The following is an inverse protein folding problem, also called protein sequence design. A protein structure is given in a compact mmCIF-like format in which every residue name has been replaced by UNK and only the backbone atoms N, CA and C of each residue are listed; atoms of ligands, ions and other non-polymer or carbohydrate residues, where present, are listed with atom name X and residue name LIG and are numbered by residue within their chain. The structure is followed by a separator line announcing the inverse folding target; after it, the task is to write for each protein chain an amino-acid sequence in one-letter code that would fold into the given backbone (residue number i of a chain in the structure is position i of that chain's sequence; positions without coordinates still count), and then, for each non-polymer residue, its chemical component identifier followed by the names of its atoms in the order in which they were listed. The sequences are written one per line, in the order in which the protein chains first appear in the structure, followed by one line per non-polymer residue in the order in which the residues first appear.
data_IF_718466452042
#
_entry.id   IF_718466452042
#
_cell.length_a   1.000
_cell.length_b   1.000
_cell.length_c   1.000
_cell.angle_alpha   90.00
_cell.angle_beta   90.00
_cell.angle_gamma   90.00
#
_symmetry.space_group_name_H-M   'P 1'
#
loop_
_entity.id
_entity.type
_entity.pdbx_description
1 polymer ?
#
# COMPACT_ATOMS: atom_id res chain seq x y z
N UNK A 1 -48.14 35.89 -42.19
CA UNK A 1 -48.60 36.10 -40.61
C UNK A 1 -48.02 34.27 -40.19
N UNK A 2 -48.45 33.12 -40.95
CA UNK A 2 -48.25 31.80 -40.71
C UNK A 2 -47.16 31.38 -39.79
N UNK A 3 -45.77 31.95 -40.98
CA UNK A 3 -44.37 32.02 -40.70
C UNK A 3 -44.26 32.52 -39.21
N UNK A 4 -44.20 33.63 -38.97
CA UNK A 4 -44.04 34.23 -37.71
C UNK A 4 -44.80 33.59 -36.90
N UNK A 5 -45.71 32.85 -36.60
CA UNK A 5 -46.73 32.18 -35.54
C UNK A 5 -45.82 31.11 -35.72
N UNK A 6 -45.42 30.22 -36.58
CA UNK A 6 -44.90 29.33 -36.30
C UNK A 6 -43.51 29.03 -35.53
N UNK A 7 -41.92 30.50 -35.77
CA UNK A 7 -40.83 30.74 -35.25
C UNK A 7 -41.42 31.06 -33.52
N UNK A 8 -42.30 32.12 -33.30
CA UNK A 8 -42.41 32.57 -31.76
C UNK A 8 -42.82 31.09 -31.40
N UNK A 9 -43.67 29.49 -32.01
CA UNK A 9 -43.75 28.64 -31.32
C UNK A 9 -42.89 27.69 -30.92
N UNK A 10 -41.74 27.81 -32.10
CA UNK A 10 -40.41 26.86 -32.34
C UNK A 10 -39.27 27.56 -30.76
N UNK A 11 -39.55 28.95 -30.90
CA UNK A 11 -38.35 29.93 -29.90
C UNK A 11 -39.14 29.24 -28.51
N UNK A 12 -40.16 29.36 -28.27
CA UNK A 12 -41.11 28.81 -27.05
C UNK A 12 -40.84 27.28 -26.49
N UNK A 13 -40.94 26.43 -27.41
CA UNK A 13 -40.56 25.47 -27.24
C UNK A 13 -39.50 25.17 -26.95
N UNK A 14 -38.13 25.56 -27.62
CA UNK A 14 -36.80 25.54 -27.60
C UNK A 14 -36.11 26.12 -26.49
N UNK A 15 -37.09 27.16 -25.79
CA UNK A 15 -36.80 27.99 -24.40
C UNK A 15 -37.20 27.31 -23.39
N UNK A 16 -38.27 26.34 -23.44
CA UNK A 16 -38.73 25.54 -22.44
C UNK A 16 -37.91 24.19 -22.11
N UNK A 17 -37.70 23.65 -23.20
CA UNK A 17 -36.86 22.34 -23.23
C UNK A 17 -35.26 22.71 -22.83
N UNK A 18 -34.95 23.91 -22.84
CA UNK A 18 -33.73 24.15 -22.53
C UNK A 18 -33.84 24.96 -21.11
N UNK A 19 -35.05 24.97 -20.53
CA UNK A 19 -35.26 25.13 -19.03
C UNK A 19 -35.31 23.89 -18.49
N UNK A 20 -36.05 23.43 -19.13
CA UNK A 20 -36.20 21.55 -17.97
C UNK A 20 -34.82 20.44 -17.78
N UNK A 21 -34.19 20.82 -19.26
CA UNK A 21 -32.71 20.47 -19.50
C UNK A 21 -32.03 20.78 -18.67
N UNK A 22 -31.71 22.40 -17.77
CA UNK A 22 -31.07 22.91 -16.90
C UNK A 22 -31.73 22.58 -15.57
N UNK A 23 -33.01 21.91 -15.89
CA UNK A 23 -33.28 21.73 -14.21
C UNK A 23 -32.74 20.23 -13.61
N UNK A 24 -32.57 19.03 -15.10
CA UNK A 24 -32.83 18.19 -14.70
C UNK A 24 -31.34 18.08 -15.14
N UNK A 25 -30.11 18.59 -15.28
CA UNK A 25 -28.80 18.47 -15.02
C UNK A 25 -28.40 19.02 -13.73
N UNK A 26 -28.83 20.36 -13.15
CA UNK A 26 -29.01 20.71 -11.90
C UNK A 26 -29.45 19.65 -10.22
N UNK A 27 -30.43 19.24 -11.41
CA UNK A 27 -30.89 18.10 -10.01
C UNK A 27 -29.93 17.19 -9.62
N UNK A 28 -29.64 16.75 -11.05
CA UNK A 28 -28.61 15.57 -11.18
C UNK A 28 -27.12 15.76 -10.43
N UNK A 29 -26.74 17.00 -10.51
CA UNK A 29 -25.72 17.32 -9.81
C UNK A 29 -25.53 16.96 -8.70
N UNK A 30 -26.89 18.09 -7.68
CA UNK A 30 -27.05 17.96 -6.76
C UNK A 30 -27.27 16.08 -6.20
N UNK A 31 -27.67 15.47 -7.06
CA UNK A 31 -27.87 13.99 -6.38
C UNK A 31 -26.35 13.59 -6.59
N UNK A 32 -25.94 13.18 -7.15
CA UNK A 32 -24.33 12.30 -7.53
C UNK A 32 -23.56 13.77 -6.39
N UNK A 33 -23.52 14.64 -5.91
CA UNK A 33 -22.70 15.57 -4.77
C UNK A 33 -23.31 14.66 -3.73
N UNK A 34 -24.60 14.84 -3.46
CA UNK A 34 -25.12 13.91 -2.03
C UNK A 34 -24.90 12.29 -2.26
N UNK A 35 -24.77 11.87 -2.83
CA UNK A 35 -24.42 10.13 -3.09
C UNK A 35 -22.68 10.52 -3.01
N UNK A 36 -22.07 10.73 -3.41
CA UNK A 36 -20.60 11.21 -3.29
C UNK A 36 -20.24 11.57 -1.40
N UNK A 37 -20.86 12.95 -1.36
CA UNK A 37 -20.52 12.99 0.05
C UNK A 37 -20.52 11.78 1.16
N UNK A 38 -22.34 11.44 1.11
CA UNK A 38 -22.84 10.18 1.57
C UNK A 38 -21.18 9.08 1.45
N UNK A 39 -20.91 8.46 0.76
CA UNK A 39 -19.91 7.59 0.48
C UNK A 39 -18.48 8.14 0.94
N UNK A 40 -18.59 9.03 0.72
CA UNK A 40 -17.14 9.80 1.78
C UNK A 40 -17.00 9.80 3.28
N UNK A 41 -18.32 10.25 3.52
CA UNK A 41 -18.43 10.26 5.20
C UNK A 41 -18.56 8.73 5.76
N UNK A 42 -18.94 7.68 4.76
CA UNK A 42 -19.22 6.23 5.21
C UNK A 42 -17.50 5.81 5.12
N UNK A 43 -17.29 5.65 4.09
CA UNK A 43 -15.52 5.80 3.69
C UNK A 43 -15.01 6.29 5.34
N UNK A 44 -15.02 7.26 5.51
CA UNK A 44 -14.67 8.32 6.64
C UNK A 44 -14.52 8.16 7.98
N UNK A 45 -16.21 7.32 8.39
CA UNK A 45 -16.56 6.86 9.54
C UNK A 45 -15.68 5.51 9.56
N UNK A 46 -15.98 4.91 8.36
CA UNK A 46 -15.17 3.30 8.48
C UNK A 46 -13.26 3.27 8.77
N UNK A 47 -12.96 4.23 8.05
CA UNK A 47 -11.30 4.58 8.39
C UNK A 47 -11.30 4.53 10.07
N UNK A 48 -12.17 5.77 10.41
CA UNK A 48 -11.54 5.97 12.03
C UNK A 48 -11.90 4.99 12.71
N UNK A 49 -12.98 3.78 12.65
CA UNK A 49 -13.03 2.83 13.51
C UNK A 49 -12.37 1.86 13.38
N UNK A 50 -11.72 1.81 11.94
CA UNK A 50 -10.55 0.89 11.66
C UNK A 50 -9.07 1.51 12.55
N UNK A 51 -9.10 2.43 12.67
CA UNK A 51 -8.18 3.06 13.61
C UNK A 51 -8.28 2.65 14.70
N UNK A 52 -9.29 3.19 15.10
CA UNK A 52 -9.52 2.80 16.53
C UNK A 52 -9.38 1.23 16.92
N UNK A 53 -10.01 0.62 16.34
CA UNK A 53 -10.09 -0.88 16.85
C UNK A 53 -8.60 -1.53 16.72
N UNK A 54 -7.49 -0.71 15.50
CA UNK A 54 -5.88 -1.11 15.36
C UNK A 54 -5.06 -0.49 16.52
N UNK A 55 -5.53 0.42 16.97
CA UNK A 55 -5.11 1.15 18.32
C UNK A 55 -5.06 0.21 19.29
N UNK A 56 -6.74 0.10 19.69
CA UNK A 56 -7.08 -0.78 20.57
C UNK A 56 -6.20 -2.34 21.11
N UNK A 57 -6.41 -3.01 19.34
CA UNK A 57 -5.41 -4.32 18.91
C UNK A 57 -4.26 -4.24 19.79
N UNK A 58 -3.26 -3.22 19.27
CA UNK A 58 -2.25 -2.83 19.85
C UNK A 58 -2.22 -3.25 20.76
N UNK A 59 -2.76 -2.38 21.77
CA UNK A 59 -2.77 -1.91 23.56
C UNK A 59 -3.48 -3.55 23.58
N UNK A 60 -3.96 -3.92 23.44
CA UNK A 60 -4.08 -5.79 23.98
C UNK A 60 -3.20 -6.89 23.94
N UNK A 61 -2.58 -6.56 22.31
CA UNK A 61 -0.98 -6.80 22.30
C UNK A 61 -0.20 -6.89 23.48
N UNK A 62 0.26 -5.55 23.49
CA UNK A 62 0.93 -5.25 24.72
C UNK A 62 1.01 -6.10 26.08
N UNK A 63 0.34 -6.68 26.14
CA UNK A 63 0.20 -7.38 27.66
C UNK A 63 0.13 -8.84 27.51
N UNK A 64 0.83 -9.33 26.66
CA UNK A 64 1.42 -10.94 26.68
C UNK A 64 2.83 -10.96 26.20
N UNK A 65 3.36 -11.97 27.24
CA UNK A 65 5.11 -12.11 27.25
C UNK A 65 5.32 -12.37 25.85
N UNK A 66 6.30 -11.97 24.95
CA UNK A 66 6.48 -12.34 23.78
C UNK A 66 5.50 -11.98 22.53
N UNK A 67 5.06 -10.93 22.36
CA UNK A 67 3.81 -10.49 21.41
C UNK A 67 4.98 -9.52 20.80
N UNK A 68 3.82 -8.80 19.48
CA UNK A 68 4.81 -7.96 18.29
C UNK A 68 4.24 -6.69 19.23
N UNK A 69 3.50 -5.97 20.02
CA UNK A 69 3.13 -5.06 20.24
C UNK A 69 3.69 -3.48 20.10
N UNK A 70 5.14 -4.23 21.17
CA UNK A 70 5.93 -2.74 20.98
C UNK A 70 6.86 -2.77 19.59
N UNK A 71 7.15 -3.84 18.98
CA UNK A 71 7.61 -3.45 17.86
C UNK A 71 7.02 -3.23 16.67
N UNK A 72 5.41 -3.36 16.58
CA UNK A 72 5.04 -3.04 15.81
C UNK A 72 4.52 -1.66 15.63
N UNK A 73 4.64 -0.66 17.12
CA UNK A 73 4.41 0.45 17.52
C UNK A 73 6.16 1.28 16.91
N UNK A 74 6.94 0.63 17.33
CA UNK A 74 8.42 1.43 16.99
C UNK A 74 8.44 1.47 15.39
N UNK A 75 8.27 0.14 14.24
CA UNK A 75 7.84 -0.39 12.88
C UNK A 75 7.16 0.86 12.07
N UNK A 76 5.90 0.84 12.49
CA UNK A 76 4.60 0.93 11.55
C UNK A 76 4.75 2.75 11.64
N UNK A 77 5.84 3.10 11.70
CA UNK A 77 5.63 4.62 11.40
C UNK A 77 6.79 4.59 9.89
N UNK A 78 7.37 3.65 9.62
CA UNK A 78 8.69 3.58 8.76
C UNK A 78 7.79 2.46 7.50
N UNK A 79 5.82 2.31 7.51
CA UNK A 79 5.61 1.55 6.87
C UNK A 79 4.07 3.12 6.10
N UNK A 80 4.20 2.63 4.81
CA UNK A 80 3.53 3.67 3.94
C UNK A 80 2.25 3.07 3.12
N UNK A 81 1.22 3.76 2.81
CA UNK A 81 0.74 3.02 1.65
C UNK A 81 1.06 3.83 0.45
N UNK A 82 1.27 2.49 -0.73
CA UNK A 82 1.64 3.29 -2.08
C UNK A 82 0.11 3.16 -2.84
N UNK A 83 0.00 4.44 -3.40
CA UNK A 83 -1.06 4.76 -4.25
C UNK A 83 -1.07 5.29 -5.44
N UNK A 84 -1.37 4.49 -6.64
CA UNK A 84 -1.44 5.16 -7.74
C UNK A 84 -2.63 5.24 -7.88
N UNK A 85 -3.10 5.55 -9.48
CA UNK A 85 -4.52 5.91 -10.16
C UNK A 85 -5.14 4.81 -9.85
N UNK A 86 -4.91 3.47 -9.89
CA UNK A 86 -5.53 2.03 -10.32
C UNK A 86 -4.76 1.42 -9.25
N UNK A 87 -4.06 1.48 -8.87
CA UNK A 87 -3.17 0.24 -7.19
C UNK A 87 -3.17 1.22 -6.21
N UNK A 88 -3.24 0.20 -5.06
CA UNK A 88 -2.89 0.52 -3.94
C UNK A 88 -2.22 -0.60 -3.19
N UNK A 89 -1.18 -0.92 -2.58
CA UNK A 89 -0.50 -1.79 -2.12
C UNK A 89 0.69 -0.85 -0.53
N UNK A 90 1.48 -1.51 -0.32
CA UNK A 90 2.68 -1.02 1.21
C UNK A 90 3.80 -0.68 0.12
N UNK A 91 4.32 0.02 0.90
CA UNK A 91 6.03 0.29 0.98
C UNK A 91 6.39 0.23 2.10
N UNK A 92 7.77 0.42 2.33
CA UNK A 92 8.57 0.73 3.61
C UNK A 92 9.92 1.92 3.56
N UNK A 93 9.97 2.82 4.21
CA UNK A 93 11.19 3.25 4.22
C UNK A 93 12.22 2.44 4.92
N UNK A 94 13.66 2.52 4.04
CA UNK A 94 15.08 1.82 4.04
C UNK A 94 15.94 2.22 4.80
N UNK A 95 15.95 3.52 4.62
CA UNK A 95 16.65 4.61 5.38
C UNK A 95 15.68 5.81 5.87
N UNK A 96 16.19 6.80 6.11
CA UNK A 96 15.70 8.06 7.32
C UNK A 96 15.83 8.93 5.59
N UNK A 97 16.85 8.71 4.43
CA UNK A 97 16.92 9.77 3.55
C UNK A 97 15.69 9.89 2.76
N UNK A 98 14.65 9.07 3.12
CA UNK A 98 13.63 8.72 2.17
C UNK A 98 13.38 8.12 1.06
N UNK A 99 14.71 6.98 1.03
CA UNK A 99 14.33 5.78 0.32
C UNK A 99 13.77 4.66 0.48
N UNK A 100 12.38 4.27 -0.14
CA UNK A 100 11.36 3.60 0.43
C UNK A 100 11.52 2.16 -0.63
N UNK A 101 11.21 1.15 -0.49
CA UNK A 101 10.56 0.14 -0.97
C UNK A 101 9.26 -0.08 -1.67
N UNK A 102 9.12 -1.15 -2.36
CA UNK A 102 7.76 -1.62 -2.72
C UNK A 102 7.59 -2.77 -3.71
N UNK A 103 6.58 -3.52 -4.31
CA UNK A 103 6.81 -4.12 -5.30
C UNK A 103 6.47 -3.79 -6.30
N UNK A 104 7.28 -4.00 -7.62
CA UNK A 104 6.81 -3.06 -8.89
C UNK A 104 5.84 -3.30 -9.64
N UNK A 105 4.89 -4.26 -9.70
CA UNK A 105 3.33 -4.81 -9.88
C UNK A 105 2.52 -3.42 -8.91
N UNK A 106 2.95 -3.38 -7.98
CA UNK A 106 1.98 -1.96 -7.80
C UNK A 106 1.88 -0.69 -8.21
N UNK A 107 2.99 0.06 -9.10
CA UNK A 107 3.43 0.77 -9.39
C UNK A 107 3.33 0.33 -11.20
N UNK A 108 3.57 -0.39 -11.87
CA UNK A 108 3.68 -0.27 -12.90
C UNK A 108 2.63 0.35 -13.69
N UNK A 109 3.15 0.94 -14.85
CA UNK A 109 3.11 1.73 -15.92
C UNK A 109 2.65 2.93 -15.30
N UNK A 110 2.28 3.39 -14.20
CA UNK A 110 2.23 4.90 -13.53
C UNK A 110 3.32 5.03 -12.56
N UNK A 111 4.18 5.21 -12.94
CA UNK A 111 5.40 5.66 -12.07
C UNK A 111 5.80 6.58 -11.71
N UNK A 112 5.59 7.38 -13.05
CA UNK A 112 5.69 9.06 -12.61
C UNK A 112 4.41 9.77 -11.54
N UNK A 113 3.36 8.92 -11.35
CA UNK A 113 2.52 9.34 -10.63
C UNK A 113 2.19 8.60 -9.21
N UNK A 114 3.34 8.01 -8.70
CA UNK A 114 3.31 7.38 -7.31
C UNK A 114 2.92 8.61 -6.17
N UNK A 115 2.11 8.18 -5.25
CA UNK A 115 1.75 8.28 -3.71
C UNK A 115 1.74 8.39 -2.62
N UNK A 116 2.88 8.30 -1.82
CA UNK A 116 3.26 7.85 -0.64
C UNK A 116 2.03 8.20 0.37
N UNK A 117 1.40 7.76 0.96
CA UNK A 117 0.44 7.85 2.77
C UNK A 117 0.91 7.21 3.86
N UNK A 118 1.54 8.38 4.58
CA UNK A 118 2.89 8.03 5.85
C UNK A 118 1.26 7.02 6.61
N UNK A 119 1.73 6.63 7.93
CA UNK A 119 0.94 6.48 9.11
C UNK A 119 0.25 7.62 9.79
N UNK A 120 1.22 8.81 9.68
CA UNK A 120 0.43 10.42 10.13
C UNK A 120 -0.40 10.59 9.20
N UNK A 121 -1.42 9.57 7.78
CA UNK A 121 -1.85 10.45 7.23
C UNK A 121 -1.37 11.46 6.02
N UNK A 122 0.03 11.83 6.14
CA UNK A 122 0.50 12.89 5.26
C UNK A 122 0.69 12.08 3.63
N UNK A 123 0.42 12.79 3.05
CA UNK A 123 0.21 12.40 1.54
C UNK A 123 1.68 12.90 0.59
N UNK A 124 2.77 12.43 0.07
CA UNK A 124 3.64 12.86 -0.49
C UNK A 124 3.77 12.33 -2.04
N UNK A 125 4.13 13.09 -2.55
CA UNK A 125 4.72 12.52 -4.27
C UNK A 125 6.22 11.58 -4.31
N UNK A 126 6.30 10.42 -4.48
CA UNK A 126 7.35 9.59 -4.37
C UNK A 126 8.29 10.14 -5.97
N UNK A 127 9.23 10.11 -5.96
CA UNK A 127 10.10 9.84 -7.39
C UNK A 127 10.86 8.44 -7.34
N UNK A 128 10.49 8.03 -8.70
CA UNK A 128 10.57 6.53 -9.50
C UNK A 128 12.26 6.95 -9.21
N UNK A 129 12.87 5.88 -8.87
CA UNK A 129 14.39 5.87 -9.32
C UNK A 129 14.39 4.60 -9.92
N UNK A 130 14.39 3.71 -9.41
CA UNK A 130 14.44 2.37 -11.14
C UNK A 130 13.72 0.89 -10.30
N UNK A 131 13.90 -0.26 -10.72
CA UNK A 131 12.95 -1.22 -10.64
C UNK A 131 14.32 -2.36 -10.75
N UNK A 132 13.95 -3.83 -10.20
CA UNK A 132 14.18 -4.99 -10.60
C UNK A 132 12.82 -5.69 -11.20
N UNK A 133 12.42 -6.04 -12.58
CA UNK A 133 11.00 -6.32 -12.99
C UNK A 133 11.00 -7.87 -12.48
N UNK A 134 12.26 -8.36 -12.68
CA UNK A 134 12.89 -9.79 -12.02
C UNK A 134 12.81 -10.54 -10.96
N UNK A 135 12.88 -9.53 -9.81
CA UNK A 135 12.27 -9.72 -8.55
C UNK A 135 11.00 -9.08 -7.97
N UNK A 136 10.48 -8.50 -8.62
CA UNK A 136 9.09 -7.37 -8.71
C UNK A 136 9.32 -6.49 -7.49
N UNK A 137 10.54 -6.09 -7.63
CA UNK A 137 11.16 -4.62 -7.09
C UNK A 137 11.60 -3.08 -7.32
N UNK A 138 10.88 -1.96 -6.60
CA UNK A 138 10.78 -0.85 -7.02
C UNK A 138 11.78 -0.19 -5.81
N UNK A 139 12.38 0.91 -6.15
CA UNK A 139 13.09 1.73 -5.34
C UNK A 139 12.33 2.84 -5.75
N UNK A 140 11.68 4.21 -4.79
CA UNK A 140 11.23 5.19 -4.71
C UNK A 140 11.87 6.11 -3.76
N UNK A 141 11.92 7.71 -4.37
CA UNK A 141 12.69 8.53 -3.15
C UNK A 141 11.16 9.30 -2.63
N UNK A 142 11.75 9.68 -1.73
CA UNK A 142 10.28 10.77 -1.23
C UNK A 142 11.75 11.53 -0.12
N UNK A 143 11.53 13.17 -1.18
CA UNK A 143 12.38 13.76 -0.12
C UNK A 143 11.81 14.45 1.33
N UNK A 144 12.69 14.02 2.47
CA UNK A 144 12.17 14.44 3.18
C UNK A 144 13.11 13.99 4.50
N UNK A 145 13.28 13.70 5.65
CA UNK A 145 13.46 12.71 6.89
C UNK A 145 12.12 11.69 7.29
N UNK A 146 12.17 10.34 6.98
CA UNK A 146 11.70 9.59 7.55
C UNK A 146 12.04 8.82 8.54
N UNK A 147 10.92 7.77 9.47
CA UNK A 147 11.82 6.71 10.33
C UNK A 147 11.53 6.02 9.44
N UNK A 148 12.70 4.95 9.28
CA UNK A 148 13.07 3.75 8.52
C UNK A 148 12.89 2.63 9.30
N UNK A 149 12.59 0.99 8.80
CA UNK A 149 13.11 -0.12 9.33
C UNK A 149 14.26 -0.66 8.76
N UNK A 150 15.10 -1.17 9.71
CA UNK A 150 16.19 -1.97 9.59
C UNK A 150 15.76 -2.67 9.26
N UNK A 151 16.71 -3.75 8.12
CA UNK A 151 16.86 -5.14 7.09
C UNK A 151 17.74 -5.75 8.10
N UNK A 152 17.12 -7.23 8.01
CA UNK A 152 17.71 -8.01 9.06
C UNK A 152 18.96 -8.58 7.73
N UNK A 153 19.85 -9.46 8.78
CA UNK A 153 21.15 -10.05 7.69
C UNK A 153 21.22 -11.62 7.58
N UNK A 154 21.59 -11.90 7.00
CA UNK A 154 21.39 -13.64 6.72
C UNK A 154 21.25 -14.19 7.66
N UNK A 155 22.34 -14.42 8.77
CA UNK A 155 21.95 -15.15 10.07
C UNK A 155 20.70 -15.01 10.77
N UNK A 156 20.06 -13.89 10.49
CA UNK A 156 18.36 -13.64 11.47
C UNK A 156 17.53 -14.34 11.02
N UNK A 157 17.51 -15.02 9.45
CA UNK A 157 16.63 -15.72 8.88
C UNK A 157 16.62 -17.24 9.03
N UNK A 158 15.78 -17.72 10.02
CA UNK A 158 15.64 -18.89 10.22
C UNK A 158 14.29 -19.37 10.25
N UNK A 159 14.01 -20.94 9.67
CA UNK A 159 12.86 -21.41 10.07
C UNK A 159 12.32 -21.41 11.19
N UNK A 160 10.80 -21.32 11.41
CA UNK A 160 10.39 -21.59 12.95
C UNK A 160 10.40 -20.06 13.79
N UNK A 161 11.12 -19.18 13.15
CA UNK A 161 11.08 -17.93 13.84
C UNK A 161 9.37 -17.29 13.72
N UNK A 162 9.05 -16.56 14.47
CA UNK A 162 7.74 -15.77 14.45
C UNK A 162 8.01 -14.48 13.64
N UNK A 163 7.28 -14.16 12.66
CA UNK A 163 6.78 -13.12 12.48
C UNK A 163 5.37 -12.12 12.25
N UNK A 164 5.94 -10.88 11.77
CA UNK A 164 4.20 -10.12 10.94
C UNK A 164 4.79 -10.10 9.81
N UNK A 165 3.42 -9.34 9.27
CA UNK A 165 3.35 -8.47 7.67
C UNK A 165 2.85 -7.64 8.36
N UNK A 166 2.89 -6.58 7.59
CA UNK A 166 2.42 -5.26 7.52
C UNK A 166 2.21 -4.52 6.59
N UNK A 167 0.82 -4.63 6.43
CA UNK A 167 0.33 -3.68 5.19
C UNK A 167 -0.79 -3.21 5.60
N UNK A 168 -1.20 -2.38 4.20
CA UNK A 168 -2.88 -1.30 4.09
C UNK A 168 -3.22 -1.77 3.18
N UNK A 169 -3.97 -2.81 3.03
CA UNK A 169 -4.90 -3.15 2.27
C UNK A 169 -6.54 -2.23 2.00
N UNK A 170 -6.50 -2.07 0.93
CA UNK A 170 -7.12 -1.24 0.58
C UNK A 170 -7.37 0.23 1.03
N UNK A 171 -6.10 1.00 1.36
CA UNK A 171 -5.94 2.18 2.04
C UNK A 171 -6.89 2.74 3.29
N UNK A 172 -7.09 1.59 3.99
CA UNK A 172 -8.70 1.90 4.56
C UNK A 172 -7.78 1.77 6.26
N UNK A 173 -6.27 1.12 6.64
CA UNK A 173 -5.93 1.15 8.07
C UNK A 173 -4.54 0.08 8.06
N UNK A 174 -3.52 0.29 8.56
CA UNK A 174 -2.59 -0.86 8.48
C UNK A 174 -3.24 -2.05 9.34
N UNK A 175 -2.52 -3.45 8.58
CA UNK A 175 -3.36 -4.44 9.22
C UNK A 175 -1.88 -5.53 9.26
N UNK A 176 -2.07 -6.53 10.69
CA UNK A 176 -1.13 -6.56 11.06
C UNK A 176 -1.13 -8.27 11.04
N UNK A 177 -0.63 -9.12 10.27
CA UNK A 177 -1.11 -10.46 10.11
C UNK A 177 0.57 -11.19 10.61
N UNK A 178 0.16 -12.72 11.43
CA UNK A 178 1.55 -13.22 12.32
C UNK A 178 1.30 -14.36 11.90
N UNK A 179 2.59 -14.68 11.82
CA UNK A 179 2.78 -16.21 11.36
C UNK A 179 4.51 -16.97 11.93
N UNK A 180 5.54 -17.61 10.87
CA UNK A 180 6.18 -18.27 11.51
C UNK A 180 7.18 -17.91 9.50
N UNK A 181 8.38 -18.35 9.98
CA UNK A 181 9.58 -18.70 8.58
C UNK A 181 9.22 -19.58 8.81
N UNK A 182 8.23 -20.93 7.48
CA UNK A 182 7.93 -21.88 6.91
C UNK A 182 9.17 -22.49 6.25
N UNK A 183 9.86 -21.53 5.76
CA UNK A 183 11.18 -21.79 4.84
C UNK A 183 12.02 -20.78 4.01
N UNK A 184 13.27 -21.39 3.77
CA UNK A 184 14.34 -20.59 3.23
C UNK A 184 14.94 -20.71 1.77
N UNK A 185 15.64 -20.28 1.47
CA UNK A 185 15.84 -19.88 -0.21
C UNK A 185 14.90 -20.95 -1.20
N UNK A 186 13.87 -20.43 -1.08
CA UNK A 186 12.65 -20.60 -2.08
C UNK A 186 12.84 -20.17 -3.40
N UNK A 187 12.99 -20.77 -4.64
CA UNK A 187 12.88 -20.36 -5.77
C UNK A 187 11.57 -19.33 -6.29
N UNK A 188 12.04 -18.60 -6.31
CA UNK A 188 10.57 -17.56 -6.95
C UNK A 188 10.47 -17.32 -8.37
N UNK A 189 9.95 -16.68 -8.85
CA UNK A 189 10.01 -15.91 -10.28
C UNK A 189 11.14 -15.76 -10.79
N UNK A 190 12.38 -14.87 -10.09
CA UNK A 190 13.17 -14.54 -10.82
C UNK A 190 13.91 -16.05 -11.31
N UNK A 191 13.65 -17.11 -10.94
CA UNK A 191 14.58 -18.90 -11.12
C UNK A 191 15.51 -18.50 -9.88
N UNK A 192 15.92 -17.61 -8.99
CA UNK A 192 16.62 -17.91 -7.62
C UNK A 192 15.84 -18.32 -6.51
N UNK A 193 17.03 -19.01 -5.58
CA UNK A 193 17.33 -18.66 -4.37
C UNK A 193 16.83 -17.86 -3.19
N UNK A 194 15.85 -16.98 -3.83
CA UNK A 194 16.13 -15.74 -2.31
C UNK A 194 15.10 -15.42 -1.59
N UNK A 195 14.11 -16.10 -1.91
CA UNK A 195 12.48 -16.36 -1.20
C UNK A 195 12.58 -16.90 0.15
N UNK A 196 11.96 -16.32 1.17
CA UNK A 196 11.49 -16.54 2.31
C UNK A 196 9.96 -16.84 2.33
N UNK A 197 9.72 -18.28 2.14
CA UNK A 197 8.19 -19.39 2.59
C UNK A 197 7.77 -18.60 4.15
N UNK A 198 6.67 -17.79 4.22
CA UNK A 198 5.65 -17.90 5.66
C UNK A 198 4.24 -18.43 5.16
N UNK A 199 3.88 -18.56 6.45
CA UNK A 199 2.56 -18.90 6.41
C UNK A 199 1.54 -17.69 6.93
N UNK A 200 2.13 -16.35 7.11
CA UNK A 200 1.20 -15.17 7.49
C UNK A 200 -0.10 -14.84 6.38
N UNK A 201 -0.77 -14.59 6.38
CA UNK A 201 -2.23 -14.57 5.74
C UNK A 201 -1.87 -12.80 4.63
N UNK A 202 -1.41 -13.69 3.49
CA UNK A 202 -0.80 -12.58 2.64
C UNK A 202 -2.26 -12.09 1.90
N UNK A 203 -2.50 -10.96 1.67
CA UNK A 203 -3.48 -10.61 0.87
C UNK A 203 -3.43 -9.40 0.10
N UNK A 204 -4.66 -9.19 -0.90
CA UNK A 204 -4.39 -7.33 -1.45
C UNK A 204 -3.70 -6.24 -0.69
N UNK A 205 -2.89 -5.74 -0.98
CA UNK A 205 -2.78 -4.60 0.40
C UNK A 205 -1.39 -4.86 0.71
N UNK A 206 -1.28 -6.13 1.23
CA UNK A 206 -0.09 -6.56 2.16
C UNK A 206 1.30 -6.47 1.14
N UNK A 207 1.25 -6.81 -0.55
CA UNK A 207 1.90 -6.72 -1.22
C UNK A 207 2.92 -5.39 -1.31
N UNK A 208 4.56 -5.40 -1.32
CA UNK A 208 5.02 -4.69 -0.58
C UNK A 208 5.47 -3.91 0.44
N UNK A 209 4.64 -4.50 1.47
CA UNK A 209 4.68 -4.56 2.67
C UNK A 209 6.14 -4.85 3.55
N UNK A 210 6.33 -5.06 4.40
CA UNK A 210 7.56 -5.50 5.19
C UNK A 210 7.13 -7.43 6.40
N UNK A 211 7.89 -7.98 5.71
CA UNK A 211 7.75 -9.45 6.92
C UNK A 211 8.89 -9.12 7.79
N UNK A 212 8.28 -8.97 9.18
CA UNK A 212 9.36 -8.34 10.52
C UNK A 212 9.22 -8.95 11.26
N UNK A 213 10.57 -9.56 11.93
CA UNK A 213 10.99 -10.31 13.41
C UNK A 213 10.49 -9.67 14.42
N UNK A 214 10.79 -10.54 15.39
CA UNK A 214 10.05 -9.87 17.18
C UNK A 214 10.82 -8.78 17.42
N UNK A 215 12.09 -8.60 16.39
CA UNK A 215 13.22 -7.58 17.24
C UNK A 215 13.05 -6.53 16.30
N UNK A 216 11.89 -6.16 15.02
CA UNK A 216 11.45 -5.41 14.57
C UNK A 216 12.05 -4.84 13.09
N UNK A 217 13.14 -5.96 12.92
CA UNK A 217 14.15 -6.59 11.67
C UNK A 217 13.05 -7.09 10.33
N UNK A 218 13.51 -6.28 9.27
CA UNK A 218 12.63 -6.86 7.92
C UNK A 218 13.41 -8.00 7.53
N UNK A 219 12.41 -9.12 7.54
CA UNK A 219 13.02 -10.27 6.85
C UNK A 219 13.20 -10.46 5.14
N UNK A 220 11.90 -9.62 4.51
CA UNK A 220 12.02 -9.28 3.50
C UNK A 220 10.63 -8.56 3.08
N UNK A 221 10.52 -8.29 1.96
CA UNK A 221 9.34 -7.64 1.26
C UNK A 221 8.37 -8.58 0.89
N UNK A 222 7.24 -8.40 1.50
CA UNK A 222 5.75 -9.39 0.97
C UNK A 222 5.76 -9.27 -0.81
N UNK A 223 5.72 -10.56 -1.50
CA UNK A 223 5.38 -10.35 -2.64
C UNK A 223 4.65 -11.57 -3.45
N UNK A 224 4.26 -12.56 -3.22
CA UNK A 224 3.31 -13.34 -3.86
C UNK A 224 2.86 -14.32 -2.54
N UNK A 225 1.88 -15.15 -3.05
CA UNK A 225 1.39 -16.58 -2.71
C UNK A 225 1.11 -16.95 -3.29
N UNK A 226 0.79 -18.54 -3.48
CA UNK A 226 0.22 -19.16 -4.42
C UNK A 226 -1.34 -19.21 -4.36
N UNK A 227 -1.52 -19.27 -6.00
CA UNK A 227 -3.45 -19.25 -6.06
C UNK A 227 -3.71 -20.58 -5.64
N UNK A 228 -5.02 -20.72 -4.86
CA UNK A 228 -5.35 -21.66 -3.95
C UNK A 228 -4.85 -22.78 -3.49
N UNK A 229 -3.94 -21.88 -2.72
CA UNK A 229 -2.93 -22.67 -1.81
C UNK A 229 -3.32 -21.73 -0.29
N UNK A 230 -3.56 -22.16 0.83
CA UNK A 230 -3.40 -21.47 2.04
C UNK A 230 -2.61 -21.54 2.63
N UNK A 231 -2.03 -20.69 3.20
CA UNK A 231 -0.75 -20.32 4.47
C UNK A 231 0.24 -20.50 3.43
N UNK A 232 0.70 -20.31 2.56
CA UNK A 232 1.62 -19.98 1.44
C UNK A 232 1.77 -18.35 0.87
N UNK A 233 2.91 -17.86 1.65
CA UNK A 233 3.30 -16.79 1.26
C UNK A 233 4.78 -16.74 1.08
N UNK A 234 5.01 -15.65 0.05
CA UNK A 234 6.33 -15.71 -0.15
C UNK A 234 6.80 -13.87 -0.40
N UNK A 235 8.05 -13.92 0.91
CA UNK A 235 8.93 -13.07 0.49
C UNK A 235 10.21 -12.93 0.16
N UNK A 236 10.73 -11.87 -0.53
CA UNK A 236 11.96 -11.49 -1.49
C UNK A 236 12.67 -11.25 -0.11
N UNK A 237 13.56 -11.94 0.02
CA UNK A 237 14.82 -12.16 1.40
C UNK A 237 15.32 -10.61 1.51
N UNK A 238 15.56 -10.14 3.17
CA UNK A 238 16.51 -8.78 2.88
C UNK A 238 17.46 -8.27 2.89
N UNK A 239 18.56 -9.37 2.43
CA UNK A 239 19.78 -9.62 1.83
C UNK A 239 19.74 -8.96 0.49
N UNK A 240 18.84 -9.60 -0.05
CA UNK A 240 18.48 -9.77 -1.83
C UNK A 240 18.43 -8.03 -1.91
N UNK A 241 17.63 -7.80 -0.80
CA UNK A 241 16.68 -6.27 -0.97
C UNK A 241 17.63 -5.33 -1.39
N UNK A 242 18.88 -5.27 -0.12
CA UNK A 242 19.95 -4.52 0.45
C UNK A 242 20.43 -4.41 -0.91
N UNK A 243 21.14 -5.77 -1.36
CA UNK A 243 22.07 -5.78 -2.52
C UNK A 243 21.38 -5.17 -3.88
N UNK A 244 19.47 -5.17 -4.15
CA UNK A 244 19.12 -4.69 -5.56
C UNK A 244 19.02 -3.52 -5.32
N UNK A 245 18.41 -2.69 -4.01
CA UNK A 245 18.17 -1.66 -3.72
C UNK A 245 19.86 -0.78 -4.12
N UNK A 246 21.07 -1.47 -3.91
CA UNK A 246 22.26 -0.68 -3.96
C UNK A 246 23.07 -0.58 -5.23
N UNK A 247 22.16 -1.52 -6.12
CA UNK A 247 22.51 -1.97 -7.63
C UNK A 247 21.65 -0.96 -8.61
N UNK A 248 20.12 -0.75 -7.72
CA UNK A 248 19.51 -0.27 -8.60
C UNK A 248 19.75 1.71 -8.68
N UNK A 249 20.24 2.19 -6.81
CA UNK A 249 20.60 3.47 -7.01
C UNK A 249 21.79 3.46 -7.44
N UNK A 250 22.46 2.58 -7.90
CA UNK A 250 23.87 2.86 -7.89
C UNK A 250 24.95 3.36 -6.94
N UNK A 251 24.85 3.21 -5.83
CA UNK A 251 25.37 3.71 -4.56
C UNK A 251 24.82 3.08 -3.56
N UNK A 252 25.54 2.92 -2.45
CA UNK A 252 25.28 2.55 -1.02
C UNK A 252 24.28 3.66 -0.55
N UNK A 253 22.99 2.77 -0.35
CA UNK A 253 21.49 3.09 -0.05
C UNK A 253 21.61 2.88 1.79
N UNK A 254 21.66 1.34 1.72
CA UNK A 254 21.95 0.39 2.79
C UNK A 254 23.07 -0.08 3.11
N UNK A 255 23.46 0.41 4.13
CA UNK A 255 24.69 -0.21 4.39
C UNK A 255 25.17 -1.66 4.53
#
# INVERSE_FOLDING_TARGET
MQVSKLNIKIDDETARTASELKQYTSNMVETYDSIYQENFNQISDSIIHQQESFDTEIKNLKSSEGDFSGVVEDVVRGVVTIRTEDSIGTGFFVNSRGFLVTNYHVIKDKEDAVEIITYGREVYKANFIGKDENRDLALLLVPGSFDSIELAETEDIQVGKKVIAIGNPLGLSFTVTEGIISGIDRVGPSGMAEYVQTDVSLNPGNSGGPLIDTRGKVIGINNFKISGAEALGFSLAAPVIKEQVNAIANQTIIP
#
